data_IF_845076392432
#
_entry.id   IF_845076392432
#
_cell.length_a   1.000
_cell.length_b   1.000
_cell.length_c   1.000
_cell.angle_alpha   90.00
_cell.angle_beta   90.00
_cell.angle_gamma   90.00
#
_symmetry.space_group_name_H-M   'P 1'
#
loop_
_entity.id
_entity.type
_entity.pdbx_description
1 polymer ?
#
# COMPACT_ATOMS: atom_id res chain seq x y z
N UNK A 1 -26.14 -1.41 15.35
CA UNK A 1 -26.28 -2.39 14.52
C UNK A 1 -24.49 -3.08 13.96
N UNK A 2 -24.62 -3.90 14.20
CA UNK A 2 -22.95 -4.59 14.36
C UNK A 2 -22.51 -4.67 12.91
N UNK A 3 -21.62 -3.77 12.69
CA UNK A 3 -20.84 -3.68 11.41
C UNK A 3 -19.51 -4.81 11.21
N UNK A 4 -19.72 -5.81 12.00
CA UNK A 4 -18.82 -6.82 12.23
C UNK A 4 -18.04 -7.37 11.16
N UNK A 5 -19.34 -7.46 10.26
CA UNK A 5 -19.04 -8.63 8.97
C UNK A 5 -18.60 -8.05 7.73
N UNK A 6 -17.81 -6.78 7.59
CA UNK A 6 -17.83 -6.31 6.72
C UNK A 6 -16.44 -6.52 6.23
N UNK A 7 -15.62 -6.72 5.25
CA UNK A 7 -14.26 -6.57 5.28
C UNK A 7 -14.02 -5.03 4.69
N UNK A 8 -12.77 -4.89 4.98
CA UNK A 8 -12.15 -3.41 4.72
C UNK A 8 -12.44 -2.79 3.39
N UNK A 9 -12.07 -3.52 2.67
CA UNK A 9 -12.57 -3.30 1.26
C UNK A 9 -13.97 -2.95 0.57
N UNK A 10 -14.65 -3.44 1.12
CA UNK A 10 -16.08 -3.94 0.80
C UNK A 10 -16.84 -2.42 1.76
N UNK A 11 -15.93 -1.72 2.97
CA UNK A 11 -16.64 -0.81 4.08
C UNK A 11 -15.42 0.61 3.27
N UNK A 12 -14.79 0.66 2.69
CA UNK A 12 -14.05 1.37 1.89
C UNK A 12 -15.17 1.67 0.73
N UNK A 13 -15.23 0.48 -0.28
CA UNK A 13 -15.99 1.09 -1.49
C UNK A 13 -17.60 1.56 -0.76
N UNK A 14 -18.18 1.04 -0.06
CA UNK A 14 -19.14 1.30 0.01
C UNK A 14 -19.14 2.63 1.24
N UNK A 15 -18.28 3.22 1.99
CA UNK A 15 -18.23 4.59 1.97
C UNK A 15 -17.50 5.52 0.96
N UNK A 16 -16.94 5.23 0.09
CA UNK A 16 -16.41 5.93 -1.27
C UNK A 16 -17.73 6.74 -1.65
N UNK A 17 -18.74 5.80 -1.96
CA UNK A 17 -20.17 6.44 -2.34
C UNK A 17 -20.65 7.41 -1.42
N UNK A 18 -20.19 7.57 -0.36
CA UNK A 18 -20.88 8.88 0.26
C UNK A 18 -20.06 10.26 0.27
N UNK A 19 -18.78 9.94 -0.47
CA UNK A 19 -17.79 11.59 -0.41
C UNK A 19 -17.79 12.15 -0.83
N UNK A 20 -17.95 12.90 -0.54
CA UNK A 20 -18.12 14.85 -1.38
C UNK A 20 -16.73 15.13 -2.18
N UNK A 21 -16.96 15.03 -3.69
CA UNK A 21 -15.82 15.27 -4.35
C UNK A 21 -15.10 16.37 -4.39
N UNK A 22 -16.09 17.55 -3.98
CA UNK A 22 -15.25 19.05 -3.78
C UNK A 22 -14.44 19.31 -3.79
N UNK A 23 -13.28 18.42 -2.56
CA UNK A 23 -12.30 18.74 -2.07
C UNK A 23 -11.11 17.58 -1.95
N UNK A 24 -11.11 16.91 -3.28
CA UNK A 24 -10.92 15.71 -3.51
C UNK A 24 -9.62 15.98 -4.42
N UNK A 25 -8.65 15.21 -4.78
CA UNK A 25 -7.70 15.40 -5.71
C UNK A 25 -7.86 14.62 -6.62
N UNK A 26 -7.85 15.37 -7.67
CA UNK A 26 -8.55 14.96 -9.20
C UNK A 26 -7.41 14.01 -9.72
N UNK A 27 -6.10 14.26 -9.32
CA UNK A 27 -4.72 14.17 -10.34
C UNK A 27 -3.59 13.27 -9.33
N UNK A 28 -3.52 13.25 -8.08
CA UNK A 28 -2.73 12.49 -7.15
C UNK A 28 -3.36 11.05 -6.20
N UNK A 29 -2.48 10.65 -5.97
CA UNK A 29 -3.39 9.25 -5.10
C UNK A 29 -3.71 9.58 -3.97
N UNK A 30 -5.17 9.17 -3.85
CA UNK A 30 -5.81 10.03 -2.20
C UNK A 30 -6.83 8.46 -2.07
N UNK A 31 -6.87 7.98 -0.62
CA UNK A 31 -7.93 6.48 -0.86
C UNK A 31 -9.18 6.47 -0.79
N UNK A 32 -10.11 6.33 -1.47
CA UNK A 32 -11.62 6.21 -1.99
C UNK A 32 -12.21 6.71 -0.43
N UNK A 33 -11.67 6.46 0.39
CA UNK A 33 -12.51 6.97 1.70
C UNK A 33 -10.95 6.78 2.83
N UNK A 34 -11.83 7.49 4.18
CA UNK A 34 -10.66 7.02 5.21
C UNK A 34 -9.38 8.52 5.04
N UNK A 35 -8.90 8.02 6.02
CA UNK A 35 -7.60 8.68 6.42
C UNK A 35 -6.07 7.47 5.58
N UNK A 36 -5.56 8.37 5.03
CA UNK A 36 -4.09 8.21 4.50
C UNK A 36 -2.87 9.39 5.10
N UNK A 37 -1.86 8.71 5.27
CA UNK A 37 -0.27 9.29 4.89
C UNK A 37 0.63 8.77 4.45
N UNK A 38 1.86 8.13 5.04
CA UNK A 38 3.44 7.62 5.06
C UNK A 38 2.54 6.99 3.24
N UNK A 39 3.64 7.32 2.44
CA UNK A 39 3.88 6.24 0.97
C UNK A 39 4.91 5.41 1.59
N UNK A 40 3.92 4.54 1.35
CA UNK A 40 5.02 2.94 1.44
C UNK A 40 5.59 1.97 0.31
N UNK A 41 6.56 1.35 0.45
CA UNK A 41 6.48 -0.05 -0.88
C UNK A 41 7.09 0.07 -2.21
N UNK A 42 7.05 1.71 -2.45
CA UNK A 42 7.47 1.99 -3.58
C UNK A 42 7.96 1.35 -4.54
N UNK A 43 7.27 0.26 -5.74
CA UNK A 43 8.20 -0.46 -6.52
C UNK A 43 7.93 -0.67 -7.77
N UNK A 44 8.90 -0.89 -8.64
CA UNK A 44 8.41 -1.77 -10.26
C UNK A 44 8.68 -2.85 -9.90
N UNK A 45 7.40 -3.25 -10.50
CA UNK A 45 7.52 -5.46 -10.64
C UNK A 45 6.67 -5.68 -11.57
N UNK A 46 7.22 -6.55 -12.52
CA UNK A 46 6.21 -7.41 -13.65
C UNK A 46 5.75 -5.71 -14.60
N UNK A 47 6.46 -4.99 -14.87
CA UNK A 47 5.68 -3.86 -16.03
C UNK A 47 4.94 -3.03 -15.28
N UNK A 48 4.73 -2.87 -14.22
CA UNK A 48 3.49 -2.19 -13.35
C UNK A 48 4.27 -1.57 -12.37
N UNK A 49 4.00 -0.18 -11.86
CA UNK A 49 4.37 0.58 -10.51
C UNK A 49 3.51 0.50 -9.51
N UNK A 50 3.92 -0.29 -8.42
CA UNK A 50 3.06 -0.21 -6.96
C UNK A 50 3.11 0.89 -6.20
N UNK A 51 2.23 1.60 -5.72
CA UNK A 51 2.37 2.30 -4.66
C UNK A 51 1.73 1.98 -3.49
N UNK A 52 2.08 1.65 -2.16
CA UNK A 52 1.15 1.78 -0.79
C UNK A 52 1.23 2.62 -0.04
N UNK A 53 0.34 2.83 0.77
CA UNK A 53 0.63 4.08 1.74
C UNK A 53 -0.49 3.52 2.93
N UNK A 54 0.31 4.26 3.96
CA UNK A 54 -0.32 3.94 5.46
C UNK A 54 -2.18 4.34 5.21
N UNK A 55 -3.15 3.55 5.89
CA UNK A 55 -4.37 3.92 5.78
C UNK A 55 -5.71 3.48 6.66
N UNK A 56 -5.75 3.91 7.33
CA UNK A 56 -7.09 3.89 8.19
C UNK A 56 -8.45 4.32 7.67
N UNK A 57 -9.18 3.05 7.10
CA UNK A 57 -10.31 2.63 6.45
C UNK A 57 -11.79 3.62 7.28
N UNK A 58 -12.08 3.68 8.43
CA UNK A 58 -12.82 3.55 9.12
C UNK A 58 -13.27 5.10 9.66
N UNK A 59 -12.13 6.19 9.35
CA UNK A 59 -12.66 7.37 9.99
C UNK A 59 -11.42 8.16 9.41
N UNK A 60 -11.68 9.16 9.27
CA UNK A 60 -10.61 10.47 8.45
C UNK A 60 -9.62 11.05 9.86
N UNK A 61 -9.50 9.90 10.70
CA UNK A 61 -8.78 11.00 11.88
C UNK A 61 -7.63 9.48 11.95
N UNK A 62 -6.52 9.83 12.55
CA UNK A 62 -5.83 8.63 12.32
C UNK A 62 -6.01 8.05 13.81
N UNK A 63 -5.59 6.70 13.17
CA UNK A 63 -5.84 5.32 13.82
C UNK A 63 -5.49 3.42 13.44
N UNK A 64 -5.68 2.87 14.31
CA UNK A 64 -5.98 1.10 13.04
C UNK A 64 -4.95 1.48 11.83
N UNK A 65 -4.05 1.34 11.57
CA UNK A 65 -3.23 0.73 10.21
C UNK A 65 -3.68 -0.23 9.67
N UNK A 66 -3.69 0.15 7.93
CA UNK A 66 -3.53 -0.58 7.32
C UNK A 66 -2.81 -0.13 6.14
N UNK A 67 -2.55 -1.31 5.18
CA UNK A 67 -1.77 -0.89 3.60
C UNK A 67 -2.61 -0.44 2.83
N UNK A 68 -2.99 0.34 2.48
CA UNK A 68 -3.44 0.72 1.01
C UNK A 68 -3.17 -0.20 -0.25
N UNK A 69 -3.15 0.04 -1.63
CA UNK A 69 -2.35 -0.51 -2.51
C UNK A 69 -2.77 0.31 -3.80
N UNK A 70 -2.43 1.07 -4.69
CA UNK A 70 -2.71 1.35 -5.93
C UNK A 70 -1.27 0.88 -7.05
N UNK A 71 -1.85 0.46 -8.26
CA UNK A 71 -0.89 -0.12 -9.49
C UNK A 71 -1.17 1.26 -10.13
N UNK A 72 0.17 1.59 -11.24
CA UNK A 72 -0.40 2.42 -12.57
C UNK A 72 1.19 1.63 -13.48
N UNK A 73 0.80 2.49 -14.70
CA UNK A 73 1.46 1.47 -15.89
C UNK A 73 2.40 2.87 -16.24
N UNK A 74 1.87 4.06 -15.59
CA UNK A 74 2.38 5.31 -16.54
C UNK A 74 2.91 6.11 -15.62
N UNK A 75 2.61 5.70 -13.98
CA UNK A 75 2.99 6.60 -12.51
C UNK A 75 1.60 7.40 -12.57
N UNK A 76 1.20 7.98 -13.64
CA UNK A 76 -0.07 9.35 -13.92
C UNK A 76 -1.44 8.83 -13.43
N UNK A 77 -2.07 7.33 -13.74
CA UNK A 77 -3.49 6.93 -13.48
C UNK A 77 -3.01 5.44 -12.72
N UNK A 78 -3.64 5.93 -12.03
CA UNK A 78 -3.49 5.02 -10.49
C UNK A 78 -4.68 4.18 -10.62
N UNK A 79 -4.70 2.63 -10.60
CA UNK A 79 -6.00 1.83 -10.21
C UNK A 79 -5.96 1.54 -8.68
N UNK A 80 -6.68 1.55 -8.42
CA UNK A 80 -7.29 1.09 -6.60
C UNK A 80 -7.19 -0.28 -6.75
N UNK A 81 -5.99 -1.03 -5.93
CA UNK A 81 -6.21 -2.68 -5.61
C UNK A 81 -6.98 -2.86 -4.53
N UNK A 82 -7.14 -4.27 -4.02
CA UNK A 82 -7.19 -4.50 -2.43
C UNK A 82 -6.50 -3.92 -1.62
N UNK A 83 -6.57 -3.72 -0.16
CA UNK A 83 -6.12 -3.56 0.74
C UNK A 83 -4.70 -4.65 1.05
N UNK A 84 -3.73 -4.36 0.98
CA UNK A 84 -2.39 -5.07 0.97
C UNK A 84 -2.48 -6.15 2.48
N UNK A 85 -2.45 -5.27 3.24
CA UNK A 85 -2.49 -5.23 5.29
C UNK A 85 -3.49 -5.13 6.02
N UNK A 86 -3.91 -5.45 6.25
CA UNK A 86 -4.89 -5.88 7.41
C UNK A 86 -4.24 -5.48 8.82
N UNK A 87 -5.05 -4.45 9.69
CA UNK A 87 -4.34 -4.80 11.10
C UNK A 87 -4.83 -5.76 11.24
N UNK A 88 -4.35 -6.63 12.14
CA UNK A 88 -4.59 -7.62 12.90
C UNK A 88 -4.68 -7.61 14.44
N UNK A 89 -6.10 -7.57 14.90
CA UNK A 89 -6.40 -7.48 16.35
C UNK A 89 -5.26 -7.91 17.17
N UNK A 90 -4.41 -8.65 17.16
CA UNK A 90 -3.73 -9.53 18.08
C UNK A 90 -1.89 -9.09 17.47
N UNK A 91 -1.48 -8.56 16.94
CA UNK A 91 -0.11 -8.96 16.32
C UNK A 91 0.96 -7.76 17.16
N UNK A 92 2.14 -8.77 17.55
CA UNK A 92 2.82 -8.05 18.29
C UNK A 92 3.75 -7.36 17.68
N UNK A 93 4.29 -6.20 17.69
CA UNK A 93 5.38 -4.77 16.99
C UNK A 93 5.76 -5.50 15.86
N UNK A 94 6.91 -7.21 16.02
CA UNK A 94 7.38 -7.57 15.05
C UNK A 94 7.05 -8.35 13.57
N UNK A 95 5.66 -8.28 13.79
CA UNK A 95 4.91 -8.67 12.26
C UNK A 95 5.06 -7.80 11.67
N UNK A 96 4.82 -6.31 11.70
CA UNK A 96 5.52 -5.24 11.10
C UNK A 96 6.33 -5.43 10.02
N UNK A 97 7.39 -5.48 10.72
CA UNK A 97 8.79 -5.16 9.93
C UNK A 97 8.85 -6.84 8.99
N UNK A 98 8.58 -8.14 9.69
CA UNK A 98 8.65 -9.40 8.61
C UNK A 98 7.96 -9.03 7.46
N UNK A 99 7.08 -8.29 7.09
CA UNK A 99 6.21 -8.00 5.50
C UNK A 99 6.93 -7.15 4.69
N UNK A 100 7.56 -6.02 5.57
CA UNK A 100 8.52 -5.09 4.67
C UNK A 100 9.58 -6.03 3.77
N UNK A 101 10.38 -7.07 4.40
CA UNK A 101 11.26 -8.07 3.95
C UNK A 101 10.30 -9.08 2.57
N UNK A 102 8.99 -8.97 2.71
CA UNK A 102 8.04 -10.01 1.61
C UNK A 102 7.79 -9.52 1.10
N UNK A 103 7.26 -7.58 0.51
CA UNK A 103 6.84 -7.31 -0.96
C UNK A 103 9.03 -7.09 -1.38
N UNK A 104 9.60 -6.90 -0.79
CA UNK A 104 11.20 -7.11 -1.11
C UNK A 104 11.41 -8.59 -1.79
N UNK A 105 11.12 -9.70 -0.79
CA UNK A 105 11.38 -10.89 -1.08
C UNK A 105 10.70 -11.41 -2.62
N UNK A 106 9.64 -11.12 -2.68
CA UNK A 106 9.05 -11.07 -4.33
C UNK A 106 9.48 -10.10 -5.34
N UNK A 107 10.64 -9.34 -4.98
CA UNK A 107 11.02 -8.29 -6.03
C UNK A 107 12.19 -8.68 -6.42
N UNK A 108 12.86 -9.49 -5.24
CA UNK A 108 13.77 -10.49 -5.59
C UNK A 108 14.05 -11.67 -5.59
N UNK A 109 13.79 -12.09 -7.13
CA UNK A 109 14.24 -13.37 -7.24
C UNK A 109 15.77 -13.31 -7.74
N UNK A 110 16.16 -14.91 -7.38
CA UNK A 110 17.81 -14.56 -7.67
C UNK A 110 17.84 -15.32 -8.99
N UNK A 111 17.88 -13.84 -9.88
CA UNK A 111 18.40 -14.15 -11.05
C UNK A 111 19.31 -12.66 -11.65
N UNK A 112 19.60 -12.36 -10.81
CA UNK A 112 20.80 -10.96 -10.68
C UNK A 112 21.84 -11.12 -9.69
N UNK A 113 22.14 -12.00 -9.17
CA UNK A 113 23.67 -12.21 -8.56
C UNK A 113 24.64 -12.87 -9.58
N UNK A 114 24.91 -12.72 -10.57
CA UNK A 114 26.04 -12.97 -11.23
C UNK A 114 26.23 -11.35 -12.53
N UNK A 115 27.51 -11.11 -11.80
CA UNK A 115 28.24 -9.76 -12.13
C UNK A 115 27.58 -8.60 -11.33
N UNK A 116 28.80 -7.99 -10.22
CA UNK A 116 28.96 -6.78 -9.82
C UNK A 116 29.55 -7.22 -8.83
N UNK A 117 31.18 -7.32 -8.93
CA UNK A 117 32.02 -7.52 -7.37
C UNK A 117 33.32 -7.40 -7.99
N UNK A 118 33.19 -6.30 -9.15
CA UNK A 118 34.40 -5.80 -10.00
C UNK A 118 34.32 -4.67 -10.06
N UNK A 119 34.23 -3.75 -9.30
CA UNK A 119 34.71 -2.54 -9.04
C UNK A 119 34.84 -1.54 -7.99
N UNK A 120 36.41 -1.70 -7.10
CA UNK A 120 36.32 -0.95 -5.95
C UNK A 120 37.27 -1.69 -5.11
N UNK A 121 39.19 -1.17 -5.80
CA UNK A 121 39.75 -1.85 -4.86
C UNK A 121 40.82 -1.21 -5.84
N UNK A 122 41.69 0.01 -6.17
CA UNK A 122 42.56 0.54 -6.84
C UNK A 122 42.39 2.03 -6.44
N UNK A 123 43.25 2.18 -5.30
CA UNK A 123 44.03 3.78 -5.33
C UNK A 123 43.79 3.39 -3.54
#
# INVERSE_FOLDING_TARGET
MNNDTQTPNQFVQNKAAEINCHHRPGFHIAAPAGWINDPNGLCFHNGIYHAFYQHHPYSSDWGPMHWGHVTSKDMVRWEHQPIALRQEKKAPVSLALRFQLAILSHCFTPATLGLEKRVMMTT
#
